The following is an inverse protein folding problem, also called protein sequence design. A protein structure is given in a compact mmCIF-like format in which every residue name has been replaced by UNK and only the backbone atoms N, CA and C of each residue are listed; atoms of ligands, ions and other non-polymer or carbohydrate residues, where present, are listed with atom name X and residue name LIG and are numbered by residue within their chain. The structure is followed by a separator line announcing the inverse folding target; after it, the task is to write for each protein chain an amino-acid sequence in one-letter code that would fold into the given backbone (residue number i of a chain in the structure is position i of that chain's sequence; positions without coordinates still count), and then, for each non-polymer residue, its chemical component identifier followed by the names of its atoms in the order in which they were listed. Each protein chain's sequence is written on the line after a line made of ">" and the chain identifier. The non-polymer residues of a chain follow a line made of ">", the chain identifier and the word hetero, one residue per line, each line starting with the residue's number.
data_IF_994769945363
#
_entry.id   IF_994769945363
#
_cell.length_a   1.000
_cell.length_b   1.000
_cell.length_c   1.000
_cell.angle_alpha   90.00
_cell.angle_beta   90.00
_cell.angle_gamma   90.00
#
_symmetry.space_group_name_H-M   'P 1'
#
loop_
_entity.id
_entity.type
_entity.pdbx_description
1 polymer ?
#
# COMPACT_ATOMS: atom_id res chain seq x y z
N UNK A 1 -3.81 -11.18 -25.75
CA UNK A 1 -2.12 -10.94 -25.24
C UNK A 1 -1.57 -10.59 -23.93
N UNK A 2 -1.16 -11.76 -23.48
CA UNK A 2 -0.82 -12.19 -21.86
C UNK A 2 -1.29 -12.77 -21.46
N UNK A 3 -1.78 -14.30 -21.88
CA UNK A 3 -2.26 -15.28 -21.29
C UNK A 3 -1.11 -15.60 -20.35
N UNK A 4 -1.24 -14.76 -18.79
CA UNK A 4 -0.42 -14.94 -18.24
C UNK A 4 -0.54 -16.67 -17.27
N UNK A 5 0.45 -17.84 -17.55
CA UNK A 5 0.51 -18.81 -17.47
C UNK A 5 1.31 -18.91 -16.34
N UNK A 6 0.80 -19.85 -15.31
CA UNK A 6 2.25 -20.53 -14.56
C UNK A 6 3.24 -20.82 -14.66
N UNK A 7 3.48 -21.14 -15.84
CA UNK A 7 5.17 -20.67 -16.55
C UNK A 7 5.58 -19.85 -16.69
N UNK A 8 5.01 -18.40 -17.33
CA UNK A 8 5.22 -17.33 -17.06
C UNK A 8 5.52 -16.65 -15.69
N UNK A 9 4.77 -16.99 -14.89
CA UNK A 9 5.06 -16.79 -13.25
C UNK A 9 5.87 -16.81 -12.72
N UNK A 10 6.56 -18.38 -13.15
CA UNK A 10 7.81 -19.17 -12.51
C UNK A 10 8.66 -18.41 -13.49
N UNK A 11 9.03 -18.17 -14.57
CA UNK A 11 10.26 -17.42 -15.18
C UNK A 11 10.25 -16.15 -14.94
N UNK A 12 9.23 -15.27 -14.51
CA UNK A 12 9.18 -13.89 -13.99
C UNK A 12 10.00 -13.64 -12.42
N UNK A 13 9.31 -15.09 -11.67
CA UNK A 13 9.86 -14.77 -10.49
C UNK A 13 11.13 -15.36 -10.47
N UNK A 14 11.99 -16.33 -11.36
CA UNK A 14 13.41 -16.47 -11.58
C UNK A 14 13.94 -15.10 -12.30
N UNK A 15 13.57 -14.83 -12.76
CA UNK A 15 13.81 -13.15 -13.68
C UNK A 15 14.49 -12.14 -12.52
N UNK A 16 13.33 -11.99 -11.27
CA UNK A 16 13.29 -10.86 -10.55
C UNK A 16 14.05 -11.89 -9.28
N UNK A 17 14.02 -12.78 -8.97
CA UNK A 17 15.49 -13.59 -8.11
C UNK A 17 16.44 -13.23 -8.56
N UNK A 18 16.96 -12.95 -10.33
CA UNK A 18 17.91 -12.98 -10.21
C UNK A 18 18.84 -11.22 -10.42
N UNK A 19 17.56 -10.63 -10.45
CA UNK A 19 17.85 -9.29 -10.71
C UNK A 19 18.13 -8.75 -9.53
N UNK A 20 17.24 -8.89 -8.53
CA UNK A 20 16.97 -8.53 -7.09
C UNK A 20 17.66 -9.23 -5.95
N UNK A 21 18.13 -10.65 -6.73
CA UNK A 21 18.97 -11.54 -5.41
C UNK A 21 18.03 -12.08 -4.15
N UNK A 22 17.71 -13.37 -4.53
CA UNK A 22 17.03 -13.81 -3.22
C UNK A 22 17.13 -13.00 -2.17
N UNK A 23 18.27 -13.10 -1.34
CA UNK A 23 18.60 -12.53 -0.07
C UNK A 23 18.37 -10.89 -0.08
N UNK A 24 18.06 -10.35 -1.43
CA UNK A 24 17.66 -9.17 -1.01
C UNK A 24 15.98 -8.44 -1.45
N UNK A 25 15.34 -9.48 -1.79
CA UNK A 25 14.41 -9.56 -2.62
C UNK A 25 12.74 -9.04 -0.14
N UNK A 26 13.29 -9.72 0.58
CA UNK A 26 12.90 -9.69 1.83
C UNK A 26 13.15 -8.18 2.08
N UNK A 27 14.34 -7.79 2.03
CA UNK A 27 14.98 -6.17 2.36
C UNK A 27 14.08 -5.51 1.66
N UNK A 28 13.91 -5.24 0.60
CA UNK A 28 13.09 -4.74 -0.17
C UNK A 28 11.84 -4.56 -0.03
N UNK A 29 11.04 -5.79 0.32
CA UNK A 29 9.62 -6.31 0.89
C UNK A 29 9.52 -5.70 2.59
N UNK A 30 10.52 -5.22 3.26
CA UNK A 30 10.29 -4.29 3.99
C UNK A 30 10.28 -3.29 4.31
N UNK A 31 11.20 -2.37 3.06
CA UNK A 31 11.25 -1.09 2.76
C UNK A 31 9.76 -0.35 2.33
N UNK A 32 9.71 -1.09 1.37
CA UNK A 32 7.95 -1.15 0.68
C UNK A 32 6.94 -1.06 1.75
N UNK A 33 7.26 -2.24 2.32
CA UNK A 33 5.70 -2.75 3.40
C UNK A 33 5.93 -1.05 4.22
N UNK A 34 7.24 -0.90 5.22
CA UNK A 34 7.00 0.08 6.29
C UNK A 34 6.62 1.55 5.35
N UNK A 35 6.97 2.41 3.62
CA UNK A 35 6.56 2.92 3.53
C UNK A 35 4.82 3.12 2.94
N UNK A 36 4.07 1.73 2.59
CA UNK A 36 2.51 1.64 2.78
C UNK A 36 2.04 1.38 3.62
N UNK A 37 2.47 1.45 5.26
CA UNK A 37 2.33 1.45 6.45
C UNK A 37 1.67 2.78 6.86
N UNK A 38 3.08 3.63 6.42
CA UNK A 38 2.67 5.43 6.53
C UNK A 38 2.16 5.94 5.53
N UNK A 39 2.10 5.36 4.68
CA UNK A 39 0.71 6.10 3.74
C UNK A 39 -0.21 5.48 4.03
N UNK A 40 -0.59 4.49 5.02
CA UNK A 40 -1.99 4.55 4.73
C UNK A 40 -2.04 4.85 6.44
N UNK A 41 -0.81 5.43 7.14
CA UNK A 41 -1.34 6.00 8.66
C UNK A 41 -1.68 7.08 8.20
N UNK A 42 -1.07 7.87 7.72
CA UNK A 42 -1.39 9.12 7.14
C UNK A 42 -2.75 9.76 6.51
N UNK A 43 -3.02 8.63 5.69
CA UNK A 43 -4.60 9.07 4.88
C UNK A 43 -5.49 8.85 6.38
N UNK A 44 -5.10 7.65 7.19
CA UNK A 44 -6.07 7.68 8.03
C UNK A 44 -5.78 8.87 8.81
N UNK A 45 -4.77 9.50 9.46
CA UNK A 45 -5.55 10.66 10.36
C UNK A 45 -5.54 12.16 9.45
N UNK A 46 -5.73 12.14 8.42
CA UNK A 46 -6.23 13.23 7.22
C UNK A 46 -8.08 12.70 7.80
N UNK A 47 -8.01 11.35 7.10
CA UNK A 47 -9.72 11.32 7.32
C UNK A 47 -10.52 11.47 8.91
N UNK A 48 -9.95 11.22 9.69
CA UNK A 48 -10.26 11.31 11.22
C UNK A 48 -10.38 13.22 11.37
N UNK A 49 -9.38 13.70 11.11
CA UNK A 49 -9.89 15.17 11.03
C UNK A 49 -11.17 15.52 10.26
N UNK A 50 -11.01 15.02 9.38
CA UNK A 50 -11.77 15.43 7.45
C UNK A 50 -13.46 15.08 8.99
N UNK A 51 -13.15 13.86 9.05
CA UNK A 51 -14.85 13.51 9.48
C UNK A 51 -15.34 14.20 11.15
N UNK A 52 -13.90 14.12 11.63
CA UNK A 52 -14.69 15.56 12.88
C UNK A 52 -15.01 16.59 12.80
N UNK A 53 -14.64 17.15 11.21
CA UNK A 53 -14.86 18.59 11.30
C UNK A 53 -16.22 18.60 10.12
N UNK A 54 -17.01 17.90 9.94
CA UNK A 54 -17.79 17.15 9.01
C UNK A 54 -18.81 16.88 10.08
N UNK A 55 -18.63 16.14 10.85
CA UNK A 55 -19.92 15.89 12.35
C UNK A 55 -20.21 17.50 12.90
N UNK A 56 -19.01 18.10 13.46
CA UNK A 56 -19.03 19.05 13.96
C UNK A 56 -19.87 20.47 13.47
N UNK A 57 -19.76 20.21 12.04
CA UNK A 57 -20.89 21.39 11.00
C UNK A 57 -22.05 21.06 11.19
N UNK A 58 -22.73 19.53 11.65
CA UNK A 58 -24.20 18.99 11.59
C UNK A 58 -24.75 19.70 12.65
N UNK A 59 -24.20 19.68 13.65
CA UNK A 59 -24.77 19.92 15.29
C UNK A 59 -25.23 21.85 15.69
N UNK A 60 -24.62 22.52 14.92
CA UNK A 60 -24.68 24.46 14.54
C UNK A 60 -25.79 24.68 13.80
N UNK A 61 -26.63 23.53 13.60
CA UNK A 61 -27.79 23.99 12.79
C UNK A 61 -29.27 23.72 13.37
N UNK A 62 -29.19 23.49 14.59
CA UNK A 62 -30.39 23.32 15.61
C UNK A 62 -30.64 24.10 16.94
N UNK A 63 -30.68 25.27 16.40
CA UNK A 63 -31.07 26.40 17.11
C UNK A 63 -31.48 27.69 16.00
#
# INVERSE_FOLDING_TARGET
>A
MFEIGFWELVVVGIVALWVLGPARLPAVARVVARWLLRAKNSYQSIKQEFVEEFEKTSTQKKD
#
